data_IF_428030939957
#
_entry.id   IF_428030939957
#
_cell.length_a   1.000
_cell.length_b   1.000
_cell.length_c   1.000
_cell.angle_alpha   90.00
_cell.angle_beta   90.00
_cell.angle_gamma   90.00
#
_symmetry.space_group_name_H-M   'P 1'
#
loop_
_entity.id
_entity.type
_entity.pdbx_description
1 polymer ?
#
# COMPACT_ATOMS: atom_id res chain seq x y z
N UNK A 1 -2.25 2.31 19.84
CA UNK A 1 -0.73 2.95 19.34
C UNK A 1 -0.71 2.86 18.14
N UNK A 2 -0.20 4.29 17.15
CA UNK A 2 0.11 3.97 15.78
C UNK A 2 1.40 3.05 15.63
N UNK A 3 1.86 2.23 15.20
CA UNK A 3 3.12 1.42 15.02
C UNK A 3 4.58 2.56 14.85
N UNK A 4 3.69 3.67 14.22
CA UNK A 4 5.04 4.40 13.53
C UNK A 4 5.07 6.16 14.01
N UNK A 5 5.45 7.10 14.35
CA UNK A 5 5.78 8.06 14.72
C UNK A 5 5.17 8.91 12.99
N UNK A 6 3.94 9.71 13.27
CA UNK A 6 4.35 10.77 12.24
C UNK A 6 5.90 11.64 11.80
N UNK A 7 6.20 11.62 10.22
CA UNK A 7 6.86 12.48 10.00
C UNK A 7 8.15 11.59 10.15
N UNK A 8 8.56 10.18 10.21
CA UNK A 8 9.31 9.13 10.07
C UNK A 8 10.24 9.23 8.33
N UNK A 9 9.73 9.68 7.78
CA UNK A 9 10.20 9.77 6.26
C UNK A 9 9.79 8.20 5.43
N UNK A 10 8.87 7.32 6.17
CA UNK A 10 8.71 6.04 5.43
C UNK A 10 8.58 6.27 3.89
N UNK A 11 8.01 7.10 2.89
CA UNK A 11 8.11 7.19 1.77
C UNK A 11 9.78 7.52 1.11
N UNK A 12 10.46 8.10 2.37
CA UNK A 12 12.24 8.04 1.97
C UNK A 12 12.22 6.99 1.77
N UNK A 13 12.48 5.91 2.92
CA UNK A 13 12.66 4.80 2.83
C UNK A 13 12.36 4.07 1.29
N UNK A 14 11.20 3.74 1.16
CA UNK A 14 10.59 3.56 0.06
C UNK A 14 10.96 3.97 -1.44
N UNK A 15 11.29 5.27 -1.43
CA UNK A 15 12.35 5.57 -2.53
C UNK A 15 13.70 5.25 -2.61
N UNK A 16 14.21 4.98 -1.16
CA UNK A 16 15.58 4.29 -1.66
C UNK A 16 15.65 3.20 -1.56
N UNK A 17 14.67 2.61 -1.41
CA UNK A 17 15.02 1.16 -1.53
C UNK A 17 14.69 1.11 -3.03
N UNK A 18 13.35 1.77 -3.80
CA UNK A 18 13.19 1.51 -5.24
C UNK A 18 14.57 2.42 -5.69
N UNK A 19 14.82 3.31 -5.29
CA UNK A 19 16.56 3.66 -6.11
C UNK A 19 17.48 2.69 -5.97
N UNK A 20 17.81 1.55 -4.61
CA UNK A 20 19.15 0.77 -4.84
C UNK A 20 18.70 -0.55 -5.56
N UNK A 21 17.13 -1.05 -5.66
CA UNK A 21 16.50 -2.14 -6.73
C UNK A 21 17.19 -1.60 -8.39
N UNK A 22 16.85 -0.43 -8.78
CA UNK A 22 17.16 0.02 -10.21
C UNK A 22 19.14 -0.03 -9.93
N UNK A 23 19.62 0.34 -8.89
CA UNK A 23 21.21 0.17 -8.83
C UNK A 23 21.92 -1.23 -8.86
N UNK A 24 20.82 -2.02 -8.68
CA UNK A 24 21.13 -3.64 -8.66
C UNK A 24 22.30 -3.48 -7.17
N UNK A 25 21.76 -2.95 -6.32
CA UNK A 25 22.38 -3.01 -5.06
C UNK A 25 21.25 -3.25 -3.73
N UNK A 26 20.69 -4.43 -3.87
CA UNK A 26 19.94 -4.86 -2.99
C UNK A 26 20.28 -6.57 -3.29
N UNK A 27 19.74 -7.36 -2.33
CA UNK A 27 19.68 -8.48 -2.44
C UNK A 27 19.05 -9.50 -3.17
N UNK A 28 19.65 -10.41 -4.02
CA UNK A 28 19.24 -11.07 -5.35
C UNK A 28 17.28 -11.42 -5.00
N UNK A 29 16.87 -11.54 -4.48
CA UNK A 29 15.59 -11.58 -3.88
C UNK A 29 14.34 -10.51 -4.22
N UNK A 30 15.08 -9.39 -4.69
CA UNK A 30 14.81 -7.91 -4.96
C UNK A 30 15.24 -7.44 -5.56
N UNK A 31 16.30 -8.08 -6.34
CA UNK A 31 16.73 -7.58 -7.80
C UNK A 31 15.73 -8.00 -8.73
N UNK A 32 15.82 -6.97 -9.69
CA UNK A 32 14.55 -6.98 -10.76
C UNK A 32 12.81 -6.60 -10.53
N UNK A 33 12.79 -6.52 -8.97
CA UNK A 33 11.01 -6.18 -8.48
C UNK A 33 10.81 -5.03 -9.06
N UNK A 34 9.62 -5.05 -9.42
CA UNK A 34 9.12 -3.01 -9.22
C UNK A 34 8.12 -2.87 -8.20
N UNK A 35 8.49 -1.95 -7.60
CA UNK A 35 7.69 -1.09 -6.54
C UNK A 35 7.07 -0.68 -6.63
N UNK A 36 5.25 -0.76 -6.27
CA UNK A 36 4.12 -0.45 -6.84
C UNK A 36 3.96 0.41 -5.55
N UNK A 37 3.71 1.92 -5.57
CA UNK A 37 3.08 2.16 -4.31
C UNK A 37 1.64 2.82 -4.29
N UNK A 38 0.79 1.80 -3.49
CA UNK A 38 -0.87 2.13 -3.68
C UNK A 38 -1.02 3.48 -2.44
N UNK A 39 -2.06 4.67 -3.18
CA UNK A 39 -2.77 5.14 -2.54
C UNK A 39 -3.86 4.99 -2.26
N UNK A 40 -3.83 4.73 -0.77
CA UNK A 40 -5.70 4.63 -0.20
C UNK A 40 -6.61 5.82 -0.46
N UNK A 41 -5.97 7.07 -0.74
CA UNK A 41 -6.90 7.96 -0.51
C UNK A 41 -7.88 8.32 -2.41
N UNK A 42 -6.66 7.70 -3.11
CA UNK A 42 -7.46 7.60 -4.29
C UNK A 42 -8.51 6.48 -4.34
N UNK A 43 -7.96 5.05 -3.78
CA UNK A 43 -8.55 4.19 -3.69
C UNK A 43 -10.39 4.16 -3.40
N UNK A 44 -10.22 5.25 -2.49
CA UNK A 44 -11.47 4.98 -1.48
C UNK A 44 -12.01 6.78 -2.12
N UNK A 45 -11.51 7.18 -3.33
CA UNK A 45 -12.14 8.85 -3.53
C UNK A 45 -13.44 8.07 -4.72
N UNK A 46 -14.69 8.78 -4.83
CA UNK A 46 -15.62 8.60 -5.28
C UNK A 46 -16.41 7.16 -5.09
N UNK A 47 -16.03 6.53 -3.86
CA UNK A 47 -16.93 5.10 -3.38
C UNK A 47 -17.23 5.55 -2.02
N UNK A 48 -18.29 5.07 -1.72
CA UNK A 48 -18.84 4.70 -0.47
C UNK A 48 -18.76 3.46 0.13
N UNK A 49 -18.94 1.91 -0.91
CA UNK A 49 -18.85 1.11 -0.66
C UNK A 49 -17.52 -0.08 -1.03
N UNK A 50 -17.15 -0.57 0.58
CA UNK A 50 -15.83 -1.45 0.50
C UNK A 50 -15.84 -2.41 -0.45
N UNK A 51 -17.15 -2.68 -1.28
CA UNK A 51 -16.84 -3.60 -2.28
C UNK A 51 -16.23 -3.41 -3.14
N UNK A 52 -16.26 -2.08 -3.67
CA UNK A 52 -15.78 -1.10 -4.84
C UNK A 52 -14.23 -1.36 -4.74
N UNK A 53 -13.59 -1.02 -3.37
CA UNK A 53 -12.65 -0.59 -3.10
C UNK A 53 -11.85 -2.09 -3.11
N UNK A 54 -12.40 -2.84 -2.68
CA UNK A 54 -11.91 -4.39 -3.41
C UNK A 54 -11.44 -4.90 -4.65
N UNK A 55 -12.50 -4.14 -5.19
CA UNK A 55 -12.17 -4.59 -7.14
C UNK A 55 -11.44 -4.02 -7.37
N UNK A 56 -11.21 -2.71 -7.01
CA UNK A 56 -10.15 -1.67 -7.45
C UNK A 56 -8.80 -2.37 -6.93
N UNK A 57 -8.53 -2.51 -5.79
CA UNK A 57 -7.16 -3.53 -5.40
C UNK A 57 -7.15 -4.45 -6.31
N UNK A 58 -8.21 -5.81 -6.17
CA UNK A 58 -7.81 -6.61 -7.47
C UNK A 58 -7.19 -6.10 -8.70
N UNK A 59 -8.05 -5.45 -9.39
CA UNK A 59 -7.56 -4.96 -10.68
C UNK A 59 -6.19 -4.45 -10.31
N UNK A 60 -5.36 -3.73 -9.54
CA UNK A 60 -4.14 -3.41 -9.41
C UNK A 60 -2.98 -4.21 -8.57
N UNK A 61 -3.83 -5.28 -7.70
CA UNK A 61 -2.55 -6.42 -7.82
C UNK A 61 -2.52 -7.47 -9.20
N UNK A 62 -3.80 -7.64 -9.84
CA UNK A 62 -3.88 -8.19 -11.47
C UNK A 62 -2.95 -7.63 -12.72
N UNK A 63 -3.07 -6.30 -12.47
CA UNK A 63 -1.81 -5.58 -13.29
C UNK A 63 -0.52 -6.08 -13.02
N UNK A 64 -0.16 -5.64 -11.83
CA UNK A 64 1.04 -6.31 -11.18
C UNK A 64 2.03 -7.65 -11.17
N UNK A 65 0.81 -8.40 -11.39
CA UNK A 65 0.73 -10.08 -11.70
C UNK A 65 1.29 -10.41 -13.08
N UNK A 66 0.57 -9.25 -13.92
CA UNK A 66 0.85 -9.76 -15.43
C UNK A 66 2.25 -8.86 -15.76
N UNK A 67 2.75 -8.01 -14.85
CA UNK A 67 4.33 -7.59 -15.34
C UNK A 67 5.08 -8.76 -14.87
N UNK A 68 5.42 -9.35 -15.42
CA UNK A 68 6.47 -10.74 -15.68
C UNK A 68 7.79 -10.53 -14.57
N UNK A 69 7.48 -9.81 -13.31
CA UNK A 69 8.57 -9.93 -12.66
C UNK A 69 7.70 -9.59 -11.07
N UNK A 70 8.97 -9.84 -9.95
CA UNK A 70 8.30 -10.02 -8.63
C UNK A 70 7.68 -8.35 -8.28
N UNK A 71 6.82 -8.43 -7.83
CA UNK A 71 6.00 -6.81 -7.40
C UNK A 71 6.22 -6.66 -5.82
N UNK A 72 6.27 -5.30 -5.47
CA UNK A 72 6.29 -5.03 -3.97
C UNK A 72 5.08 -3.90 -4.08
N UNK A 73 4.45 -4.24 -2.97
CA UNK A 73 3.21 -3.54 -2.53
C UNK A 73 3.47 -2.66 -1.43
N UNK A 74 3.82 -1.31 -1.30
CA UNK A 74 4.08 0.01 -0.24
C UNK A 74 2.57 0.56 -0.25
N UNK A 75 2.13 0.41 0.89
CA UNK A 75 1.01 1.07 1.56
C UNK A 75 1.28 1.78 2.51
N UNK A 76 1.13 3.43 2.47
CA UNK A 76 1.74 3.76 3.46
C UNK A 76 0.60 4.13 4.59
N UNK A 77 -0.96 3.89 4.62
CA UNK A 77 -1.56 4.20 5.64
C UNK A 77 -2.89 2.58 6.29
N UNK A 78 -1.97 1.96 6.41
CA UNK A 78 -2.79 0.30 6.65
C UNK A 78 -3.27 1.00 8.06
N UNK A 79 -2.94 1.83 8.99
CA UNK A 79 -3.36 2.06 9.98
C UNK A 79 -5.31 2.67 10.01
N UNK A 80 -4.96 3.65 8.69
CA UNK A 80 -6.44 3.79 8.28
C UNK A 80 -7.46 2.99 8.15
N UNK A 81 -6.89 1.91 7.78
CA UNK A 81 -7.76 0.64 7.78
C UNK A 81 -8.60 0.16 8.97
N UNK A 82 -7.49 -0.69 9.91
CA UNK A 82 -7.81 -1.11 11.28
C UNK A 82 -8.34 -0.39 12.31
N UNK A 83 -8.41 0.86 11.96
CA UNK A 83 -8.85 1.99 12.99
C UNK A 83 -10.25 2.10 12.57
N UNK A 84 -10.60 2.24 11.57
CA UNK A 84 -12.07 2.17 10.77
C UNK A 84 -12.80 1.39 11.33
N UNK A 85 -12.22 -0.17 11.45
CA UNK A 85 -13.48 -1.32 12.17
C UNK A 85 -13.49 -1.64 14.00
N UNK A 86 -12.80 -0.58 14.33
CA UNK A 86 -12.91 -0.35 15.56
C UNK A 86 -13.81 0.61 15.72
N UNK A 87 -14.46 1.57 15.57
CA UNK A 87 -15.26 2.44 15.77
C UNK A 87 -16.74 2.15 14.69
N UNK A 88 -17.18 1.11 15.13
CA UNK A 88 -18.70 1.19 14.76
C UNK A 88 -18.60 1.61 16.50
N UNK A 89 -19.61 2.85 16.42
CA UNK A 89 -20.53 3.41 17.77
C UNK A 89 -21.47 2.45 17.70
N UNK A 90 -21.93 1.71 18.69
CA UNK A 90 -23.01 1.01 18.47
C UNK A 90 -24.00 2.24 19.55
N UNK A 91 -23.48 3.11 19.89
CA UNK A 91 -24.28 4.58 20.67
C UNK A 91 -25.44 5.15 19.06
N UNK A 92 -26.16 4.19 18.60
CA UNK A 92 -27.56 4.41 18.51
C UNK A 92 -28.64 3.61 18.11
N UNK A 93 -28.90 2.94 19.14
CA UNK A 93 -30.07 2.03 19.76
C UNK A 93 -30.75 3.16 20.98
#
# INVERSE_FOLDING_TARGET
MPYWRTGVGKRVIVAGVAQRIVNATVPKKLQGNKIFSINWENLVAGTKLPTEIEQRLRLAVDEAKQSHGAAIFFINQWHNFIGISTKTNVANI
#
